data_IF_450997312163
#
_entry.id   IF_450997312163
#
_cell.length_a   1.000
_cell.length_b   1.000
_cell.length_c   1.000
_cell.angle_alpha   90.00
_cell.angle_beta   90.00
_cell.angle_gamma   90.00
#
_symmetry.space_group_name_H-M   'P 1'
#
loop_
_entity.id
_entity.type
_entity.pdbx_description
1 polymer ?
#
# COMPACT_ATOMS: atom_id res chain seq x y z
N UNK A 1 33.73 40.69 -36.17
CA UNK A 1 34.06 40.04 -35.16
C UNK A 1 33.85 40.44 -33.79
N UNK A 2 32.44 40.36 -33.72
CA UNK A 2 31.56 40.76 -32.51
C UNK A 2 30.06 40.65 -32.26
N UNK A 3 30.04 39.22 -32.57
CA UNK A 3 28.58 38.35 -32.39
C UNK A 3 28.61 37.40 -31.83
N UNK A 4 30.03 36.83 -30.98
CA UNK A 4 30.27 35.72 -30.17
C UNK A 4 30.07 35.27 -28.97
N UNK A 5 30.19 37.04 -28.53
CA UNK A 5 30.30 37.09 -26.52
C UNK A 5 28.86 36.96 -26.06
N UNK A 6 27.72 37.20 -26.48
CA UNK A 6 26.78 37.26 -26.19
C UNK A 6 26.12 35.57 -25.51
N UNK A 7 26.31 34.92 -26.54
CA UNK A 7 25.74 33.41 -26.07
C UNK A 7 26.30 32.61 -24.98
N UNK A 8 27.40 33.55 -25.00
CA UNK A 8 28.38 32.60 -24.27
C UNK A 8 27.89 33.27 -22.58
N UNK A 9 27.31 34.63 -22.43
CA UNK A 9 27.47 35.29 -21.34
C UNK A 9 25.74 34.75 -20.55
N UNK A 10 24.83 34.89 -21.71
CA UNK A 10 23.72 33.65 -21.34
C UNK A 10 23.65 32.91 -20.97
N UNK A 11 24.74 31.64 -21.40
CA UNK A 11 24.73 30.18 -20.97
C UNK A 11 25.54 30.59 -19.59
N UNK A 12 26.33 31.40 -19.90
CA UNK A 12 26.97 30.93 -18.22
C UNK A 12 25.88 31.77 -16.62
N UNK A 13 25.18 32.70 -17.04
CA UNK A 13 24.38 33.00 -16.30
C UNK A 13 23.24 31.85 -16.04
N UNK A 14 22.65 31.23 -17.23
CA UNK A 14 21.74 30.17 -16.58
C UNK A 14 21.96 29.25 -15.69
N UNK A 15 23.19 28.63 -15.80
CA UNK A 15 23.98 27.56 -15.54
C UNK A 15 23.85 28.39 -13.92
N UNK A 16 24.36 29.50 -13.68
CA UNK A 16 24.97 30.03 -12.48
C UNK A 16 23.51 30.50 -11.18
N UNK A 17 22.33 30.69 -12.18
CA UNK A 17 20.98 30.88 -11.51
C UNK A 17 20.59 29.15 -11.24
N UNK A 18 20.67 27.94 -11.99
CA UNK A 18 20.21 26.95 -11.78
C UNK A 18 21.10 26.60 -10.35
N UNK A 19 22.37 26.80 -10.55
CA UNK A 19 23.21 26.22 -9.25
C UNK A 19 22.81 27.12 -7.80
N UNK A 20 22.48 27.93 -7.75
CA UNK A 20 22.15 29.03 -6.69
C UNK A 20 20.79 28.74 -6.43
N UNK A 21 19.40 27.84 -6.73
CA UNK A 21 18.61 27.81 -6.73
C UNK A 21 18.56 25.71 -6.17
N UNK A 22 19.58 25.02 -6.98
CA UNK A 22 19.94 23.97 -6.38
C UNK A 22 20.08 23.61 -4.67
N UNK A 23 21.24 24.43 -4.55
CA UNK A 23 21.61 24.88 -3.37
C UNK A 23 20.75 26.13 -2.53
N UNK A 24 19.90 26.27 -2.80
CA UNK A 24 18.34 26.53 -1.83
C UNK A 24 17.70 25.84 -1.88
N UNK A 25 17.29 24.75 -2.81
CA UNK A 25 16.31 23.82 -2.26
C UNK A 25 16.67 22.91 -1.48
N UNK A 26 17.93 22.64 -1.14
CA UNK A 26 18.74 21.34 0.13
C UNK A 26 18.93 22.28 0.66
N UNK A 27 19.48 22.85 1.05
CA UNK A 27 19.45 23.79 2.38
C UNK A 27 18.16 23.87 2.88
N UNK A 28 16.99 23.99 2.70
CA UNK A 28 15.64 24.54 2.36
C UNK A 28 15.00 22.87 3.19
N UNK A 29 15.73 22.13 2.65
CA UNK A 29 15.21 20.59 2.61
C UNK A 29 15.69 19.98 3.92
N UNK A 30 16.84 20.08 4.24
CA UNK A 30 17.86 19.68 5.61
C UNK A 30 17.10 20.66 6.72
N UNK A 31 16.49 21.79 6.78
CA UNK A 31 15.91 22.45 7.70
C UNK A 31 14.64 21.88 9.07
N UNK A 32 13.97 21.01 7.89
CA UNK A 32 12.96 20.70 8.36
C UNK A 32 12.99 19.49 8.73
N UNK A 33 13.63 18.31 9.15
CA UNK A 33 13.49 17.56 9.98
C UNK A 33 14.55 16.96 11.50
N UNK A 34 14.45 18.17 11.72
CA UNK A 34 14.65 17.84 13.40
C UNK A 34 14.11 18.87 14.55
N UNK A 35 13.20 17.82 15.02
CA UNK A 35 12.32 18.13 16.07
C UNK A 35 11.25 18.04 16.50
N UNK A 36 10.61 16.52 16.27
CA UNK A 36 9.30 16.57 16.89
C UNK A 36 9.74 15.33 17.98
N UNK A 37 10.17 15.49 19.17
CA UNK A 37 9.94 15.05 20.25
C UNK A 37 8.82 14.14 20.67
N UNK A 38 8.68 13.20 20.51
CA UNK A 38 7.07 12.78 21.07
C UNK A 38 7.31 11.99 22.06
N UNK A 39 6.81 13.02 23.06
CA UNK A 39 5.96 13.25 24.32
C UNK A 39 5.19 11.97 24.63
N UNK A 40 6.22 10.66 24.43
CA UNK A 40 5.58 9.00 24.68
C UNK A 40 4.41 9.57 25.85
N UNK A 41 2.87 9.15 25.63
CA UNK A 41 1.58 9.02 26.22
C UNK A 41 1.90 7.68 27.08
N UNK A 42 3.06 7.69 28.27
CA UNK A 42 2.47 7.05 29.38
C UNK A 42 1.36 6.04 29.46
N UNK A 43 0.98 5.70 29.36
CA UNK A 43 -0.29 4.99 29.63
C UNK A 43 -0.28 4.80 31.19
N UNK A 44 -0.58 5.69 31.95
CA UNK A 44 -0.72 5.25 33.75
C UNK A 44 -1.80 4.89 33.82
N UNK A 45 -1.70 3.53 34.03
CA UNK A 45 -2.39 2.39 34.92
C UNK A 45 -2.63 2.47 36.54
N UNK A 46 -3.83 2.93 37.10
CA UNK A 46 -3.85 3.49 38.66
C UNK A 46 -2.96 2.46 39.37
N UNK A 47 -2.19 2.63 40.58
CA UNK A 47 -2.01 2.04 41.14
C UNK A 47 -2.95 1.20 42.30
N UNK A 48 -3.27 0.10 42.21
CA UNK A 48 -4.10 -0.78 42.56
C UNK A 48 -3.54 -0.88 45.00
N UNK A 49 -4.88 0.12 45.35
CA UNK A 49 -5.00 -0.08 46.34
C UNK A 49 -6.12 -1.09 47.06
N UNK A 50 -5.70 -1.88 47.58
CA UNK A 50 -6.42 -3.28 48.63
C UNK A 50 -6.35 -2.57 49.64
N UNK A 51 -7.89 -2.86 49.91
CA UNK A 51 -8.95 -2.99 50.73
C UNK A 51 -10.04 -3.08 50.60
N UNK A 52 -10.29 -4.85 51.26
CA UNK A 52 -12.08 -4.59 51.38
C UNK A 52 -12.24 -3.78 53.02
N UNK A 53 -13.57 -3.36 53.34
CA UNK A 53 -13.91 -4.49 53.81
C UNK A 53 -15.52 -4.46 54.02
N UNK A 54 -16.86 -5.34 54.04
CA UNK A 54 -17.57 -5.66 53.91
C UNK A 54 -18.75 -4.98 54.97
N UNK A 55 -19.99 -4.52 54.26
CA UNK A 55 -20.94 -4.07 55.27
C UNK A 55 -22.16 -4.36 54.33
N UNK A 56 -23.18 -5.07 54.79
CA UNK A 56 -24.64 -5.88 54.32
C UNK A 56 -25.75 -4.63 54.09
N UNK A 57 -26.88 -5.11 54.18
CA UNK A 57 -27.76 -4.50 52.77
C UNK A 57 -29.08 -3.37 52.87
N UNK A 58 -29.32 -2.56 51.69
CA UNK A 58 -30.51 -2.00 51.83
C UNK A 58 -30.86 -2.00 50.45
N UNK A 59 -32.28 -2.26 49.88
CA UNK A 59 -33.01 -2.81 49.05
C UNK A 59 -32.59 -1.07 48.16
N UNK A 60 -32.63 -2.17 46.46
CA UNK A 60 -33.33 -1.44 45.27
C UNK A 60 -32.16 -1.22 44.24
N UNK A 61 -32.95 -1.92 43.04
CA UNK A 61 -32.66 -1.53 41.68
C UNK A 61 -31.18 -1.68 40.75
N UNK A 62 -31.71 -2.16 40.07
CA UNK A 62 -30.96 -2.11 38.72
C UNK A 62 -29.82 -3.75 38.76
N UNK A 63 -29.91 -4.78 38.34
CA UNK A 63 -29.26 -5.96 37.71
C UNK A 63 -28.09 -5.36 37.24
N UNK A 64 -27.29 -4.28 36.87
CA UNK A 64 -26.22 -4.24 36.11
C UNK A 64 -25.15 -4.88 36.31
N UNK A 65 -25.30 -5.91 35.01
CA UNK A 65 -24.21 -7.42 34.42
C UNK A 65 -23.35 -6.29 34.03
N UNK A 66 -22.06 -6.05 35.47
CA UNK A 66 -20.76 -5.48 35.18
C UNK A 66 -19.91 -6.45 34.65
N UNK A 67 -20.30 -6.97 33.14
CA UNK A 67 -19.06 -7.84 32.80
C UNK A 67 -17.32 -7.62 33.00
N UNK A 68 -16.87 -8.51 34.06
CA UNK A 68 -16.09 -8.07 34.41
C UNK A 68 -15.32 -8.40 33.18
N UNK A 69 -14.54 -7.11 32.52
CA UNK A 69 -13.97 -7.40 31.52
C UNK A 69 -12.45 -8.12 31.92
N UNK A 70 -11.75 -9.09 31.59
CA UNK A 70 -11.05 -9.71 32.25
C UNK A 70 -9.69 -8.63 31.97
N UNK A 71 -8.62 -8.64 32.33
CA UNK A 71 -7.37 -7.56 32.29
C UNK A 71 -6.88 -8.08 31.11
N UNK A 72 -6.43 -7.22 30.27
CA UNK A 72 -6.04 -7.66 29.29
C UNK A 72 -4.21 -8.58 29.51
N UNK A 73 -4.67 -9.61 28.85
CA UNK A 73 -3.80 -10.63 29.34
C UNK A 73 -2.12 -10.18 28.58
N UNK A 74 -1.01 -10.07 28.97
CA UNK A 74 -0.28 -9.21 28.28
C UNK A 74 0.34 -10.69 27.32
N UNK A 75 0.47 -9.84 25.83
CA UNK A 75 0.26 -11.03 24.94
C UNK A 75 1.79 -11.60 25.10
N UNK A 76 2.02 -12.89 25.48
CA UNK A 76 3.03 -13.91 26.08
C UNK A 76 4.06 -13.63 23.94
N UNK A 77 5.14 -13.05 24.26
CA UNK A 77 6.12 -12.67 23.22
C UNK A 77 5.30 -13.48 22.11
N UNK A 78 4.70 -13.13 21.14
CA UNK A 78 4.00 -13.45 20.52
C UNK A 78 5.24 -13.94 19.37
N UNK A 79 4.11 -15.66 18.85
CA UNK A 79 5.28 -16.15 17.45
C UNK A 79 5.32 -14.99 16.38
N UNK A 80 6.92 -15.36 15.32
CA UNK A 80 6.36 -14.11 14.26
C UNK A 80 5.07 -13.76 13.48
N UNK A 81 4.40 -12.61 13.67
CA UNK A 81 2.94 -12.48 12.51
C UNK A 81 3.65 -12.15 10.99
N UNK A 82 3.42 -12.47 10.53
CA UNK A 82 3.25 -11.91 8.77
C UNK A 82 2.04 -11.43 8.28
N UNK A 83 1.75 -10.18 7.97
CA UNK A 83 1.01 -9.47 7.63
C UNK A 83 1.06 -8.61 6.17
N UNK A 84 -0.40 -8.92 5.36
CA UNK A 84 -0.25 -7.95 4.18
C UNK A 84 -1.52 -6.34 4.48
N UNK A 85 -0.85 -5.62 3.82
CA UNK A 85 -1.97 -4.88 3.42
C UNK A 85 -2.32 -4.64 1.74
N UNK A 86 -3.39 -5.08 1.70
CA UNK A 86 -3.90 -5.64 -0.51
C UNK A 86 -4.50 -4.74 -0.97
N UNK A 87 -4.02 -3.83 -1.84
CA UNK A 87 -4.79 -3.23 -2.69
C UNK A 87 -4.61 -3.14 -4.23
N UNK A 88 -6.28 -3.00 -4.79
CA UNK A 88 -6.17 -2.70 -6.27
C UNK A 88 -5.73 -1.32 -6.60
N UNK A 89 -5.08 -1.24 -7.49
CA UNK A 89 -4.84 -0.16 -8.23
C UNK A 89 -5.22 0.40 -9.22
N UNK A 90 -6.75 1.20 -9.69
CA UNK A 90 -6.77 1.58 -10.84
C UNK A 90 -5.97 2.48 -11.41
N UNK A 91 -5.25 1.91 -12.38
CA UNK A 91 -4.12 3.11 -12.91
C UNK A 91 -4.71 4.09 -14.09
N UNK A 92 -5.97 3.76 -14.41
CA UNK A 92 -6.82 4.28 -15.40
C UNK A 92 -7.56 5.83 -14.51
N UNK A 93 -7.50 5.91 -13.67
CA UNK A 93 -7.82 6.61 -12.71
C UNK A 93 -7.12 6.95 -11.34
N UNK A 94 -5.41 7.47 -11.97
CA UNK A 94 -4.22 7.56 -11.47
C UNK A 94 -4.50 9.02 -10.50
N UNK A 95 -4.93 10.07 -11.42
CA UNK A 95 -5.21 11.03 -10.79
C UNK A 95 -6.31 11.38 -9.59
N UNK A 96 -7.05 10.92 -9.75
CA UNK A 96 -7.96 10.49 -8.90
C UNK A 96 -7.55 9.71 -6.98
N UNK A 97 -7.06 8.65 -7.24
CA UNK A 97 -6.60 7.60 -6.56
C UNK A 97 -5.53 7.49 -5.87
N UNK A 98 -4.23 8.11 -6.63
CA UNK A 98 -2.50 7.97 -6.55
C UNK A 98 -2.37 8.67 -5.12
N UNK A 99 -2.98 10.19 -4.61
CA UNK A 99 -3.52 10.63 -3.16
C UNK A 99 -3.78 9.44 -2.37
N UNK A 100 -4.62 9.27 -2.40
CA UNK A 100 -5.47 7.84 -1.42
C UNK A 100 -4.62 7.05 -1.30
N UNK A 101 -3.67 6.17 -1.93
CA UNK A 101 -2.85 5.67 -2.06
C UNK A 101 -1.60 6.21 -1.40
N UNK A 102 -0.58 7.49 -1.81
CA UNK A 102 -0.03 8.10 -0.83
C UNK A 102 -0.31 7.92 0.59
N UNK A 103 -1.09 8.69 0.90
CA UNK A 103 -1.95 8.75 2.41
C UNK A 103 -1.85 7.53 3.02
N UNK A 104 -2.63 6.16 2.52
CA UNK A 104 -2.26 5.29 2.71
C UNK A 104 -0.84 4.32 3.21
N UNK A 105 -0.03 4.30 2.42
CA UNK A 105 1.13 4.69 2.64
C UNK A 105 1.62 4.85 3.54
N UNK A 106 1.27 6.50 4.05
CA UNK A 106 2.10 7.18 4.99
C UNK A 106 1.51 6.29 5.71
N UNK A 107 0.57 5.94 6.36
CA UNK A 107 -0.62 5.70 7.33
C UNK A 107 0.20 4.39 7.53
N UNK A 108 0.70 3.53 6.57
CA UNK A 108 1.60 1.88 6.94
C UNK A 108 2.74 2.43 7.54
N UNK A 109 3.29 2.93 7.20
CA UNK A 109 4.91 3.37 7.18
C UNK A 109 4.67 4.00 8.95
N UNK A 110 4.01 5.00 9.64
CA UNK A 110 3.51 5.27 10.60
C UNK A 110 3.40 3.61 11.57
N UNK A 111 2.60 3.06 10.88
CA UNK A 111 1.90 2.09 11.64
C UNK A 111 3.04 1.43 12.21
N UNK A 112 4.31 1.22 11.31
CA UNK A 112 5.54 0.10 11.21
C UNK A 112 6.08 0.93 12.75
N UNK A 113 5.95 2.06 12.66
CA UNK A 113 7.13 2.94 13.77
C UNK A 113 6.58 1.85 15.66
N UNK A 114 5.77 1.72 15.57
CA UNK A 114 4.89 0.70 16.59
C UNK A 114 4.41 -0.58 16.49
N UNK A 115 4.97 -0.93 15.79
CA UNK A 115 4.95 -2.33 15.56
C UNK A 115 5.33 -2.95 16.52
N UNK A 116 5.29 -4.53 16.50
CA UNK A 116 6.01 -5.20 17.62
C UNK A 116 7.12 -5.61 16.65
N UNK A 117 8.11 -6.07 17.43
CA UNK A 117 9.69 -6.43 16.63
C UNK A 117 9.57 -8.05 16.00
N UNK A 118 8.48 -8.52 16.60
CA UNK A 118 8.29 -10.03 15.82
C UNK A 118 7.17 -9.46 14.84
N UNK A 119 6.80 -8.62 14.67
CA UNK A 119 5.32 -8.63 13.42
C UNK A 119 6.39 -8.11 12.28
N UNK A 120 5.63 -8.50 10.97
CA UNK A 120 5.33 -8.11 9.66
C UNK A 120 4.84 -7.26 8.90
N UNK A 121 4.83 -6.55 8.49
CA UNK A 121 3.51 -5.97 7.54
C UNK A 121 4.24 -5.40 6.10
N UNK A 122 3.30 -6.46 5.42
CA UNK A 122 4.49 -5.97 3.83
C UNK A 122 2.48 -5.13 3.27
N UNK A 123 3.15 -4.20 2.20
CA UNK A 123 2.31 -3.12 1.07
C UNK A 123 2.41 -3.75 0.60
N UNK A 124 1.26 -4.38 -0.35
CA UNK A 124 1.18 -5.14 -1.89
C UNK A 124 0.22 -4.10 -2.27
N UNK A 125 0.67 -4.18 -3.66
CA UNK A 125 -0.31 -3.37 -4.61
C UNK A 125 -0.44 -4.42 -5.86
N UNK A 126 -1.86 -4.49 -6.00
CA UNK A 126 -2.16 -5.05 -7.67
C UNK A 126 -2.27 -3.71 -8.67
N UNK A 127 -1.81 -3.77 -9.49
CA UNK A 127 -2.09 -2.58 -10.53
C UNK A 127 -1.22 -2.91 -11.94
N UNK A 128 -2.29 -2.68 -12.99
CA UNK A 128 -1.99 -3.24 -14.55
C UNK A 128 -0.71 -2.23 -15.21
N UNK A 129 -0.42 -1.06 -14.69
CA UNK A 129 1.05 -0.65 -14.95
C UNK A 129 2.36 -0.15 -13.69
N UNK A 130 3.54 -0.36 -14.20
CA UNK A 130 4.08 -0.27 -13.20
C UNK A 130 4.46 1.71 -13.73
N UNK A 131 3.60 1.87 -12.68
CA UNK A 131 4.37 3.73 -12.79
C UNK A 131 5.76 4.45 -12.03
N UNK A 132 6.21 4.96 -12.26
CA UNK A 132 7.38 5.63 -12.21
C UNK A 132 7.07 5.91 -10.48
N UNK A 133 6.27 6.60 -10.41
CA UNK A 133 5.46 6.74 -9.08
C UNK A 133 5.50 5.80 -7.62
N UNK A 134 5.65 4.39 -8.06
CA UNK A 134 5.87 3.58 -6.88
C UNK A 134 7.09 3.45 -6.94
N UNK A 135 7.73 3.33 -8.13
CA UNK A 135 9.65 3.00 -7.87
C UNK A 135 9.54 4.23 -6.83
N UNK A 136 9.40 5.85 -6.35
CA UNK A 136 9.66 6.65 -5.60
C UNK A 136 9.22 6.71 -4.30
N UNK A 137 8.29 5.57 -4.32
CA UNK A 137 7.83 5.18 -2.49
C UNK A 137 8.91 3.80 -2.78
N UNK A 138 9.57 3.71 -3.38
CA UNK A 138 10.49 2.17 -3.09
C UNK A 138 9.72 0.97 -3.72
N UNK A 139 8.85 0.79 -3.96
CA UNK A 139 8.04 -0.69 -4.18
C UNK A 139 9.16 -1.32 -5.08
N UNK A 140 9.09 -2.97 -4.69
CA UNK A 140 9.40 -4.10 -5.35
C UNK A 140 8.70 -4.89 -5.75
N UNK A 141 8.86 -5.70 -6.92
CA UNK A 141 8.19 -6.47 -7.50
C UNK A 141 9.11 -8.26 -7.02
N UNK A 142 8.81 -8.73 -6.06
CA UNK A 142 9.33 -9.53 -5.54
C UNK A 142 8.50 -10.25 -4.58
N UNK A 143 7.95 -11.81 -4.43
CA UNK A 143 7.68 -12.28 -3.49
C UNK A 143 8.28 -12.49 -2.31
N UNK A 144 7.92 -12.29 -1.18
CA UNK A 144 8.20 -11.91 0.35
C UNK A 144 9.34 -13.71 0.01
N UNK A 145 10.45 -13.93 1.02
CA UNK A 145 11.14 -15.15 0.75
C UNK A 145 11.18 -15.46 2.39
N UNK A 146 11.33 -14.93 2.89
CA UNK A 146 11.65 -15.06 4.65
C UNK A 146 10.43 -14.67 5.39
N UNK A 147 10.41 -15.37 6.76
CA UNK A 147 9.25 -14.83 7.79
C UNK A 147 10.00 -13.63 8.37
N UNK A 148 11.22 -13.20 8.52
CA UNK A 148 12.19 -12.31 8.94
C UNK A 148 12.68 -11.07 8.24
N UNK A 149 12.33 -11.30 6.66
CA UNK A 149 12.28 -9.54 6.26
C UNK A 149 11.97 -8.55 6.64
N UNK A 150 12.27 -7.62 6.32
CA UNK A 150 11.54 -6.07 7.00
C UNK A 150 10.40 -6.21 5.98
N UNK A 151 9.29 -5.11 6.95
CA UNK A 151 8.27 -4.68 6.16
C UNK A 151 8.43 -3.21 4.45
N UNK A 152 8.31 -3.91 3.55
CA UNK A 152 8.08 -3.58 2.62
C UNK A 152 6.91 -3.30 1.23
N UNK A 153 7.47 -2.21 0.53
CA UNK A 153 6.24 -2.21 -0.21
C UNK A 153 6.76 -3.41 -1.72
N UNK A 154 5.71 -3.95 -2.03
CA UNK A 154 5.77 -4.50 -3.21
C UNK A 154 4.58 -4.96 -4.09
N UNK A 155 4.59 -4.60 -5.57
CA UNK A 155 3.91 -4.15 -6.43
C UNK A 155 4.22 -5.66 -7.56
N UNK A 156 2.82 -5.84 -7.74
CA UNK A 156 2.23 -6.87 -8.97
C UNK A 156 1.14 -6.52 -9.71
N UNK A 157 1.73 -6.88 -11.03
CA UNK A 157 1.07 -6.71 -12.16
C UNK A 157 0.05 -7.32 -12.43
N UNK A 158 -1.05 -6.89 -12.27
CA UNK A 158 -2.34 -7.61 -12.68
C UNK A 158 -3.66 -6.92 -13.57
N UNK A 159 -3.97 -7.72 -14.12
CA UNK A 159 -5.06 -7.75 -15.48
C UNK A 159 -6.09 -7.34 -15.08
N UNK A 160 -7.20 -6.01 -15.33
CA UNK A 160 -8.19 -6.12 -15.08
C UNK A 160 -9.34 -6.91 -16.03
N UNK A 161 -10.50 -7.67 -14.74
CA UNK A 161 -11.31 -8.77 -15.38
C UNK A 161 -12.06 -7.94 -16.96
N UNK A 162 -12.53 -6.89 -16.66
CA UNK A 162 -13.38 -5.99 -17.88
C UNK A 162 -11.85 -6.77 -19.34
N UNK A 163 -10.38 -5.87 -19.03
CA UNK A 163 -9.73 -6.19 -20.14
C UNK A 163 -9.43 -7.79 -20.88
N UNK A 164 -10.17 -8.47 -20.13
CA UNK A 164 -10.15 -10.21 -20.66
C UNK A 164 -10.80 -11.03 -21.07
N UNK A 165 -12.17 -10.32 -21.06
CA UNK A 165 -13.07 -10.72 -21.91
C UNK A 165 -13.52 -10.31 -23.13
N UNK A 166 -13.54 -11.04 -24.45
CA UNK A 166 -13.17 -10.69 -25.74
C UNK A 166 -14.19 -9.92 -26.61
N UNK A 167 -15.03 -9.47 -25.61
CA UNK A 167 -15.90 -8.54 -26.29
C UNK A 167 -16.02 -6.91 -26.17
N UNK A 168 -14.59 -6.59 -25.81
CA UNK A 168 -14.05 -5.15 -26.45
C UNK A 168 -14.00 -4.97 -27.59
N UNK A 169 -14.74 -4.76 -28.34
CA UNK A 169 -14.50 -4.64 -30.04
C UNK A 169 -14.31 -3.07 -29.85
N UNK A 170 -13.97 -2.15 -29.46
CA UNK A 170 -14.64 -0.66 -29.59
C UNK A 170 -13.54 -0.17 -28.67
N UNK A 171 -12.51 -0.17 -27.76
CA UNK A 171 -11.61 0.58 -27.28
C UNK A 171 -10.63 0.51 -26.73
N UNK A 172 -9.85 1.71 -27.27
CA UNK A 172 -7.95 1.93 -27.06
C UNK A 172 -7.24 1.25 -26.26
N UNK A 173 -7.69 0.44 -25.47
CA UNK A 173 -7.07 -0.34 -24.50
C UNK A 173 -5.75 -1.43 -24.60
N UNK A 174 -6.21 -2.04 -26.29
CA UNK A 174 -5.51 -2.91 -27.22
C UNK A 174 -3.97 -2.67 -26.71
N UNK A 175 -3.60 -1.21 -26.81
CA UNK A 175 -2.48 -0.85 -26.20
C UNK A 175 -1.89 -0.53 -25.00
N UNK A 176 -2.62 -0.56 -24.07
CA UNK A 176 -2.24 -1.05 -22.23
C UNK A 176 -1.54 -2.14 -22.12
N UNK A 177 -1.66 -3.18 -23.07
CA UNK A 177 -0.50 -4.02 -22.11
C UNK A 177 0.76 -4.49 -23.06
N UNK A 178 0.78 -3.68 -24.50
CA UNK A 178 2.11 -3.09 -24.87
C UNK A 178 2.76 -2.22 -24.59
N UNK A 179 1.93 -1.27 -23.98
CA UNK A 179 2.63 -0.36 -22.85
C UNK A 179 3.23 -0.93 -21.75
N UNK A 180 2.54 -1.44 -20.67
CA UNK A 180 3.51 -2.62 -19.51
C UNK A 180 4.22 -2.95 -20.16
N UNK A 181 4.00 -3.66 -20.99
CA UNK A 181 5.24 -4.45 -21.83
C UNK A 181 6.42 -3.48 -21.91
N UNK A 182 6.12 -2.37 -23.17
CA UNK A 182 7.62 -1.89 -23.09
C UNK A 182 8.05 -1.10 -21.65
N UNK A 183 6.99 -0.59 -20.91
CA UNK A 183 7.65 -0.36 -19.83
C UNK A 183 9.02 -1.28 -19.02
N UNK A 184 7.93 -2.61 -18.92
CA UNK A 184 8.71 -4.03 -18.48
C UNK A 184 10.25 -3.60 -19.08
N UNK A 185 9.80 -4.15 -20.71
CA UNK A 185 11.14 -4.13 -21.39
C UNK A 185 12.11 -3.23 -21.16
N UNK A 186 12.06 -1.76 -21.14
CA UNK A 186 12.38 -0.51 -20.41
C UNK A 186 13.14 -0.54 -19.21
N UNK A 187 12.95 -1.66 -18.23
CA UNK A 187 13.52 -1.47 -16.97
C UNK A 187 14.25 -2.39 -17.03
N UNK A 188 15.72 -2.15 -17.23
CA UNK A 188 17.06 -3.61 -16.55
C UNK A 188 17.34 -4.07 -15.46
N UNK A 189 16.38 -3.51 -14.32
CA UNK A 189 16.94 -3.42 -13.35
C UNK A 189 16.63 -4.67 -12.95
N UNK A 190 16.13 -5.54 -12.91
CA UNK A 190 16.10 -7.07 -12.45
C UNK A 190 16.49 -8.24 -13.35
N UNK A 191 17.18 -9.23 -13.30
CA UNK A 191 17.31 -10.09 -13.69
C UNK A 191 16.96 -11.19 -13.97
N UNK A 192 15.72 -11.40 -13.51
CA UNK A 192 14.36 -12.23 -13.79
C UNK A 192 12.74 -11.74 -14.21
N UNK A 193 12.27 -12.19 -14.73
CA UNK A 193 11.06 -12.13 -14.84
C UNK A 193 9.87 -11.40 -14.02
N UNK A 194 9.35 -10.20 -14.23
CA UNK A 194 8.42 -9.44 -13.24
C UNK A 194 7.42 -10.83 -13.04
N UNK A 195 6.78 -10.28 -12.00
CA UNK A 195 5.71 -11.21 -11.40
C UNK A 195 4.48 -10.59 -11.77
N UNK A 196 3.71 -11.72 -12.92
CA UNK A 196 2.19 -11.08 -13.37
C UNK A 196 1.07 -11.90 -12.71
N UNK A 197 0.07 -11.47 -11.85
CA UNK A 197 -0.98 -12.10 -11.74
C UNK A 197 -2.27 -11.90 -12.72
N UNK A 198 -2.98 -12.76 -13.05
CA UNK A 198 -2.59 -14.35 -13.12
C UNK A 198 -1.95 -14.56 -14.52
N UNK A 199 -0.94 -15.37 -14.16
CA UNK A 199 -0.30 -15.89 -15.80
C UNK A 199 -1.11 -16.57 -16.36
N UNK A 200 -1.51 -15.61 -17.44
CA UNK A 200 -2.76 -15.92 -18.50
C UNK A 200 -2.39 -17.36 -19.03
N UNK A 201 -1.22 -17.88 -19.06
CA UNK A 201 -0.83 -18.91 -19.81
C UNK A 201 -0.81 -20.41 -18.69
N UNK A 202 -0.96 -20.10 -17.53
CA UNK A 202 -1.53 -21.16 -16.40
C UNK A 202 -3.22 -21.77 -16.29
N UNK A 203 -3.46 -22.37 -16.71
CA UNK A 203 -4.79 -22.92 -16.17
C UNK A 203 -5.35 -23.01 -14.84
N UNK A 204 -4.33 -23.92 -14.36
CA UNK A 204 -4.36 -24.02 -13.17
C UNK A 204 -5.06 -22.57 -11.94
N UNK A 205 -4.21 -21.67 -12.42
CA UNK A 205 -4.17 -20.51 -11.47
C UNK A 205 -5.15 -19.74 -12.70
N UNK A 206 -5.71 -19.22 -13.64
CA UNK A 206 -6.35 -18.27 -14.35
C UNK A 206 -7.59 -19.23 -14.90
N UNK A 207 -8.93 -19.25 -14.26
CA UNK A 207 -10.10 -19.49 -14.67
C UNK A 207 -10.65 -18.65 -15.64
N UNK A 208 -11.13 -18.90 -16.70
CA UNK A 208 -11.56 -18.12 -18.00
C UNK A 208 -13.02 -18.04 -17.69
N UNK A 209 -13.68 -18.94 -17.31
CA UNK A 209 -14.64 -19.35 -17.34
C UNK A 209 -15.81 -18.47 -16.07
N UNK A 210 -14.53 -18.75 -14.85
CA UNK A 210 -15.09 -18.04 -13.69
C UNK A 210 -15.11 -16.65 -13.89
N UNK A 211 -13.88 -16.41 -14.40
CA UNK A 211 -13.58 -14.36 -15.01
C UNK A 211 -14.59 -13.96 -15.77
N UNK A 212 -15.00 -14.58 -16.78
CA UNK A 212 -16.14 -14.42 -17.37
C UNK A 212 -17.85 -14.19 -16.83
N UNK A 213 -17.83 -15.37 -15.89
CA UNK A 213 -19.41 -15.35 -14.81
C UNK A 213 -19.38 -14.45 -13.84
N UNK A 214 -17.86 -13.87 -13.12
CA UNK A 214 -17.45 -12.71 -12.49
C UNK A 214 -18.23 -11.39 -13.27
N UNK A 215 -17.31 -10.90 -14.45
CA UNK A 215 -17.92 -9.96 -15.35
C UNK A 215 -19.77 -9.94 -15.46
N UNK A 216 -20.13 -11.17 -15.78
CA UNK A 216 -21.45 -11.08 -16.26
C UNK A 216 -22.25 -10.50 -15.07
N UNK A 217 -22.12 -11.04 -13.72
CA UNK A 217 -22.70 -11.15 -12.58
C UNK A 217 -22.14 -9.77 -11.61
N UNK A 218 -21.01 -9.46 -11.69
CA UNK A 218 -20.49 -7.97 -11.04
C UNK A 218 -19.63 -6.97 -11.78
N UNK A 219 -20.41 -7.04 -13.39
CA UNK A 219 -19.58 -5.88 -13.77
C UNK A 219 -20.10 -4.64 -13.18
N UNK A 220 -21.35 -4.31 -12.52
CA UNK A 220 -21.70 -2.99 -11.98
C UNK A 220 -20.68 -2.81 -10.72
N UNK A 221 -20.37 -4.16 -9.97
CA UNK A 221 -19.87 -3.63 -9.24
C UNK A 221 -17.95 -2.92 -8.98
N UNK A 222 -18.28 -1.59 -8.69
CA UNK A 222 -16.74 -1.07 -9.15
C UNK A 222 -15.52 -1.72 -8.18
N UNK A 223 -15.85 -2.39 -7.56
CA UNK A 223 -14.59 -2.87 -6.53
C UNK A 223 -14.28 -4.57 -7.00
N UNK A 224 -14.91 -5.28 -8.11
CA UNK A 224 -14.36 -6.22 -8.44
C UNK A 224 -12.81 -6.77 -8.76
N UNK A 225 -12.40 -6.11 -9.33
CA UNK A 225 -11.23 -6.46 -9.28
C UNK A 225 -10.45 -6.60 -8.12
N UNK A 226 -10.41 -6.12 -7.29
CA UNK A 226 -9.78 -5.69 -5.40
C UNK A 226 -10.76 -6.93 -5.20
N UNK A 227 -11.76 -7.87 -5.33
CA UNK A 227 -11.83 -8.86 -4.84
C UNK A 227 -10.60 -10.03 -5.68
N UNK A 228 -10.81 -10.21 -6.80
CA UNK A 228 -10.31 -11.04 -7.81
C UNK A 228 -9.16 -11.22 -7.49
N UNK A 229 -8.10 -9.86 -7.17
CA UNK A 229 -6.30 -10.31 -6.88
C UNK A 229 -6.71 -10.95 -5.57
N UNK A 230 -7.54 -10.72 -4.85
CA UNK A 230 -7.50 -11.65 -3.59
C UNK A 230 -7.11 -13.22 -4.24
N UNK A 231 -8.28 -13.35 -4.84
CA UNK A 231 -8.69 -14.94 -5.58
C UNK A 231 -7.03 -15.80 -6.48
N UNK A 232 -6.84 -14.46 -7.47
CA UNK A 232 -5.83 -14.73 -8.64
C UNK A 232 -4.39 -15.01 -7.81
N UNK A 233 -4.50 -13.41 -7.06
CA UNK A 233 -3.28 -13.12 -6.23
C UNK A 233 -2.93 -14.09 -5.60
N UNK A 234 -3.56 -15.40 -4.75
CA UNK A 234 -3.07 -15.92 -3.69
C UNK A 234 -1.64 -16.49 -3.26
N UNK A 235 -1.06 -16.76 -4.59
CA UNK A 235 0.22 -17.65 -4.20
C UNK A 235 1.02 -16.29 -4.29
N UNK A 236 0.90 -15.44 -4.62
CA UNK A 236 1.66 -13.81 -3.79
C UNK A 236 1.90 -13.89 -2.48
N UNK A 237 0.82 -14.17 -1.70
CA UNK A 237 0.87 -14.05 -0.15
C UNK A 237 0.16 -14.58 0.32
N UNK A 238 0.12 -16.16 0.05
CA UNK A 238 0.08 -17.74 0.84
C UNK A 238 0.80 -17.50 2.02
N UNK A 239 1.65 -17.14 1.90
CA UNK A 239 2.82 -16.84 3.17
C UNK A 239 2.95 -16.03 4.38
N UNK A 240 1.54 -14.72 4.04
CA UNK A 240 1.33 -14.50 4.88
C UNK A 240 0.14 -14.99 6.35
N UNK A 241 0.32 -14.44 7.03
CA UNK A 241 -0.78 -14.82 8.39
C UNK A 241 -1.89 -14.47 7.99
N UNK A 242 -2.03 -12.71 7.81
CA UNK A 242 -2.96 -12.58 7.76
C UNK A 242 -2.81 -11.42 6.53
N UNK A 243 -4.02 -11.58 5.86
CA UNK A 243 -3.94 -10.59 4.35
C UNK A 243 -5.60 -9.17 4.57
N UNK A 244 -4.94 -8.07 5.28
CA UNK A 244 -6.24 -6.90 5.39
C UNK A 244 -6.49 -6.52 3.69
N UNK A 245 -7.28 -6.62 2.67
CA UNK A 245 -7.40 -5.95 1.71
C UNK A 245 -8.62 -4.53 1.83
N UNK A 246 -7.68 -3.98 1.23
CA UNK A 246 -8.86 -2.62 1.46
C UNK A 246 -9.46 -1.96 -0.06
N UNK A 247 -10.06 -1.03 -0.10
CA UNK A 247 -10.55 -0.51 -1.39
C UNK A 247 -10.43 1.15 -1.30
N UNK A 248 -9.61 1.09 -1.69
CA UNK A 248 -9.16 2.84 -1.94
C UNK A 248 -10.49 4.04 -3.05
N UNK A 249 -11.08 3.21 -3.18
CA UNK A 249 -12.47 4.18 -3.50
C UNK A 249 -13.62 4.58 -2.57
N UNK A 250 -13.55 4.32 -1.55
CA UNK A 250 -14.65 5.10 -0.51
C UNK A 250 -13.84 5.82 1.05
N UNK A 251 -12.80 6.47 0.72
CA UNK A 251 -12.59 7.70 1.34
C UNK A 251 -13.08 9.12 1.45
N UNK A 252 -13.35 9.46 0.12
CA UNK A 252 -13.85 10.90 -0.26
C UNK A 252 -15.46 10.71 -0.37
N UNK A 253 -16.46 10.97 0.42
CA UNK A 253 -17.82 11.93 0.87
C UNK A 253 -17.39 12.48 1.88
N UNK A 254 -17.00 13.17 2.35
CA UNK A 254 -17.48 14.80 3.05
C UNK A 254 -16.94 15.59 2.29
N UNK A 255 -17.64 16.71 1.10
CA UNK A 255 -17.73 17.82 1.20
C UNK A 255 -19.04 18.41 1.41
#
# INVERSE_FOLDING_TARGET
MRRITLRLILSAIGICICCILLVFIVSNFSNNIYEIESKSAKCNCPPTKNSFPQIIPSESSITRIETILKPCEEIQKSSPVQRAILIYYPHHQSEYFFPEVRWLYRSWVEMLLDQPPTWRTDFVIFTYNFSTEFRKLGCVNRIRQDKEEPSICRLFLYVPIQFRTKNITDNSFQHAFDDAKRVMASYKDMNGSFISVPLVNDKETFDGKRSESLYENLRSYGYIDSINTIYEGYWTFKMYDFVLRTDIGKFTIFD
#
